data_IF_709216097520
#
_entry.id   IF_709216097520
#
_cell.length_a   1.000
_cell.length_b   1.000
_cell.length_c   1.000
_cell.angle_alpha   90.00
_cell.angle_beta   90.00
_cell.angle_gamma   90.00
#
_symmetry.space_group_name_H-M   'P 1'
#
loop_
_entity.id
_entity.type
_entity.pdbx_description
1 polymer ?
2 non-polymer ?
3 non-polymer ?
4 non-polymer ?
5 non-polymer ?
6 non-polymer ?
7 water ?
#
# COMPACT_ATOMS: atom_id res chain seq x y z
N UNK A 2 -5.97 -16.97 11.30
CA UNK A 2 -6.59 -17.48 10.10
C UNK A 2 -5.70 -18.41 9.31
N UNK A 3 -6.27 -19.06 8.30
CA UNK A 3 -5.51 -19.93 7.40
C UNK A 3 -4.71 -19.10 6.40
N UNK A 4 -3.52 -19.62 6.04
CA UNK A 4 -2.84 -19.10 4.86
C UNK A 4 -3.76 -19.20 3.65
N UNK A 5 -3.59 -18.25 2.73
CA UNK A 5 -4.49 -18.13 1.58
C UNK A 5 -3.70 -17.80 0.31
N UNK A 6 -4.19 -18.32 -0.82
CA UNK A 6 -3.70 -17.92 -2.13
C UNK A 6 -4.93 -17.57 -2.99
N UNK A 7 -4.77 -17.42 -4.30
CA UNK A 7 -5.91 -17.25 -5.20
C UNK A 7 -6.24 -18.59 -5.86
N UNK A 8 -7.53 -18.79 -6.19
CA UNK A 8 -7.95 -20.08 -6.77
C UNK A 8 -7.47 -20.21 -8.21
N UNK A 9 -7.52 -19.13 -8.96
CA UNK A 9 -7.13 -19.15 -10.37
C UNK A 9 -6.35 -17.88 -10.66
N UNK A 10 -5.62 -17.89 -11.78
CA UNK A 10 -4.91 -16.70 -12.21
C UNK A 10 -5.87 -15.54 -12.43
N UNK A 11 -5.42 -14.35 -12.03
CA UNK A 11 -6.17 -13.10 -12.14
C UNK A 11 -5.31 -12.06 -12.84
N UNK A 12 -5.89 -11.34 -13.80
CA UNK A 12 -5.13 -10.34 -14.54
C UNK A 12 -5.71 -8.94 -14.31
N UNK A 13 -4.81 -7.95 -14.32
CA UNK A 13 -5.19 -6.53 -14.26
C UNK A 13 -4.28 -5.76 -15.21
N UNK A 14 -4.75 -4.61 -15.69
CA UNK A 14 -3.88 -3.84 -16.57
C UNK A 14 -4.28 -2.39 -16.60
N UNK A 15 -3.34 -1.54 -17.01
CA UNK A 15 -3.62 -0.13 -17.21
C UNK A 15 -2.38 0.72 -16.97
N UNK A 16 -2.61 2.05 -17.00
CA UNK A 16 -1.55 3.02 -16.82
C UNK A 16 -1.02 3.01 -15.39
N UNK A 17 0.28 3.24 -15.23
CA UNK A 17 0.86 3.46 -13.91
C UNK A 17 0.91 4.96 -13.59
N UNK A 18 0.72 5.28 -12.31
CA UNK A 18 0.52 6.67 -11.91
C UNK A 18 1.79 7.49 -12.11
N UNK A 19 2.97 6.91 -11.89
CA UNK A 19 4.20 7.69 -11.98
C UNK A 19 4.90 7.55 -13.32
N UNK A 20 4.92 6.34 -13.90
CA UNK A 20 5.58 6.17 -15.20
C UNK A 20 4.71 6.67 -16.35
N UNK A 21 3.39 6.66 -16.18
CA UNK A 21 2.50 6.95 -17.28
C UNK A 21 2.46 5.89 -18.34
N UNK A 22 3.11 4.75 -18.11
CA UNK A 22 3.16 3.67 -19.08
C UNK A 22 2.08 2.65 -18.77
N UNK A 23 1.67 1.92 -19.81
CA UNK A 23 0.70 0.85 -19.66
C UNK A 23 1.42 -0.42 -19.22
N UNK A 24 0.88 -1.08 -18.19
CA UNK A 24 1.45 -2.32 -17.69
C UNK A 24 0.37 -3.37 -17.53
N UNK A 25 0.79 -4.63 -17.40
CA UNK A 25 -0.12 -5.74 -17.15
C UNK A 25 0.38 -6.55 -15.96
N UNK A 26 -0.56 -7.06 -15.16
CA UNK A 26 -0.28 -7.95 -14.05
C UNK A 26 -0.99 -9.29 -14.26
N UNK A 27 -0.35 -10.37 -13.81
CA UNK A 27 -1.00 -11.67 -13.66
C UNK A 27 -0.68 -12.16 -12.26
N UNK A 28 -1.71 -12.43 -11.48
CA UNK A 28 -1.55 -12.92 -10.11
C UNK A 28 -1.68 -14.44 -10.14
N UNK A 29 -0.63 -15.14 -9.71
CA UNK A 29 -0.53 -16.61 -9.79
C UNK A 29 -0.71 -17.26 -8.43
N UNK A 30 -1.45 -18.37 -8.36
CA UNK A 30 -1.50 -19.16 -7.12
C UNK A 30 -0.12 -19.70 -6.74
N UNK A 31 0.11 -19.83 -5.41
CA UNK A 31 1.34 -20.44 -4.89
C UNK A 31 1.03 -21.22 -3.62
N UNK A 32 1.89 -22.21 -3.34
CA UNK A 32 1.72 -23.13 -2.22
C UNK A 32 2.07 -22.45 -0.89
N UNK A 33 1.71 -23.13 0.20
CA UNK A 33 2.02 -22.66 1.54
C UNK A 33 3.51 -22.39 1.71
N UNK A 34 3.83 -21.33 2.45
CA UNK A 34 5.22 -20.96 2.70
C UNK A 34 5.90 -20.16 1.62
N UNK A 35 5.22 -19.84 0.51
CA UNK A 35 5.86 -19.10 -0.57
C UNK A 35 6.06 -17.64 -0.20
N UNK A 36 5.09 -17.05 0.48
CA UNK A 36 5.08 -15.61 0.69
C UNK A 36 4.51 -14.87 -0.51
N UNK A 37 4.46 -13.54 -0.37
CA UNK A 37 4.10 -12.65 -1.48
C UNK A 37 5.36 -12.24 -2.22
N UNK A 38 5.37 -12.41 -3.54
CA UNK A 38 6.53 -12.01 -4.34
C UNK A 38 6.06 -11.48 -5.69
N UNK A 39 6.86 -10.57 -6.25
CA UNK A 39 6.69 -10.13 -7.63
C UNK A 39 7.60 -10.93 -8.55
N UNK A 40 7.27 -10.92 -9.84
CA UNK A 40 8.07 -11.62 -10.84
C UNK A 40 8.16 -10.74 -12.08
N UNK A 41 9.37 -10.46 -12.53
CA UNK A 41 9.55 -9.60 -13.70
C UNK A 41 10.82 -10.03 -14.43
N UNK A 42 10.68 -10.27 -15.74
CA UNK A 42 11.83 -10.60 -16.59
C UNK A 42 12.65 -11.73 -15.98
N UNK A 43 11.97 -12.74 -15.45
CA UNK A 43 12.65 -13.92 -14.96
C UNK A 43 13.18 -13.81 -13.54
N UNK A 44 12.96 -12.70 -12.86
CA UNK A 44 13.51 -12.44 -11.53
C UNK A 44 12.36 -12.38 -10.53
N UNK A 45 12.52 -13.08 -9.40
CA UNK A 45 11.59 -12.96 -8.29
C UNK A 45 12.03 -11.86 -7.33
N UNK A 46 11.10 -10.99 -6.98
CA UNK A 46 11.34 -9.89 -6.06
C UNK A 46 10.38 -10.05 -4.89
N UNK A 47 10.85 -10.55 -3.75
CA UNK A 47 9.96 -10.72 -2.59
C UNK A 47 9.40 -9.38 -2.12
N UNK A 48 8.14 -9.42 -1.64
CA UNK A 48 7.50 -8.22 -1.12
C UNK A 48 7.93 -8.01 0.34
N UNK A 49 9.21 -7.67 0.49
CA UNK A 49 9.83 -7.53 1.81
C UNK A 49 10.72 -6.31 1.83
N UNK A 50 10.91 -5.75 3.03
CA UNK A 50 11.58 -4.46 3.13
C UNK A 50 13.02 -4.49 2.61
N UNK A 51 13.69 -5.66 2.62
CA UNK A 51 15.05 -5.75 2.09
C UNK A 51 15.15 -5.33 0.63
N UNK A 52 14.04 -5.35 -0.11
CA UNK A 52 14.06 -5.09 -1.53
C UNK A 52 13.53 -3.71 -1.88
N UNK A 53 13.29 -2.85 -0.88
CA UNK A 53 12.88 -1.47 -1.16
C UNK A 53 14.03 -0.69 -1.76
N UNK A 54 13.75 0.02 -2.86
CA UNK A 54 14.77 0.83 -3.55
C UNK A 54 14.38 2.29 -3.69
N UNK A 55 13.16 2.69 -3.31
CA UNK A 55 12.68 4.06 -3.48
C UNK A 55 11.46 4.23 -2.58
N UNK A 56 11.35 5.39 -1.92
CA UNK A 56 10.20 5.67 -1.05
C UNK A 56 9.65 7.10 -1.18
N UNK A 57 9.97 7.83 -2.25
CA UNK A 57 9.48 9.21 -2.40
C UNK A 57 8.30 9.20 -3.37
N UNK A 58 7.10 9.39 -2.82
CA UNK A 58 5.80 9.42 -3.49
C UNK A 58 5.28 8.03 -3.84
N UNK A 59 6.09 6.98 -3.68
CA UNK A 59 5.63 5.61 -3.88
C UNK A 59 6.65 4.73 -3.17
N UNK A 60 6.29 3.47 -3.00
CA UNK A 60 7.21 2.44 -2.52
C UNK A 60 7.56 1.54 -3.70
N UNK A 61 8.85 1.46 -4.04
CA UNK A 61 9.29 0.66 -5.18
C UNK A 61 10.25 -0.42 -4.69
N UNK A 62 10.17 -1.58 -5.34
CA UNK A 62 11.00 -2.73 -5.02
C UNK A 62 11.90 -3.10 -6.20
N UNK A 63 13.02 -3.75 -5.89
CA UNK A 63 13.91 -4.17 -6.95
C UNK A 63 14.83 -5.29 -6.53
N UNK A 64 15.27 -6.05 -7.52
CA UNK A 64 16.29 -7.08 -7.30
C UNK A 64 16.93 -7.43 -8.63
N UNK A 65 18.26 -7.57 -8.64
CA UNK A 65 19.02 -8.05 -9.81
C UNK A 65 18.68 -7.25 -11.06
N UNK A 66 18.53 -5.94 -10.90
CA UNK A 66 18.32 -5.06 -12.04
C UNK A 66 16.91 -5.01 -12.57
N UNK A 67 15.94 -5.58 -11.85
CA UNK A 67 14.54 -5.50 -12.23
C UNK A 67 13.77 -4.77 -11.15
N UNK A 68 13.03 -3.74 -11.54
CA UNK A 68 12.35 -2.87 -10.59
C UNK A 68 10.85 -2.82 -10.86
N UNK A 69 10.09 -2.68 -9.78
CA UNK A 69 8.65 -2.49 -9.90
C UNK A 69 8.24 -1.30 -9.05
N UNK A 70 7.63 -0.31 -9.69
CA UNK A 70 7.21 0.91 -9.01
C UNK A 70 5.80 0.75 -8.45
N UNK A 71 5.59 1.39 -7.29
CA UNK A 71 4.28 1.64 -6.69
C UNK A 71 3.60 0.33 -6.29
N UNK A 72 4.22 -0.36 -5.34
CA UNK A 72 3.66 -1.64 -4.89
C UNK A 72 2.67 -1.49 -3.74
N UNK A 73 2.54 -0.30 -3.16
CA UNK A 73 1.84 -0.18 -1.89
C UNK A 73 0.35 -0.49 -1.99
N UNK A 74 -0.29 -0.22 -3.13
CA UNK A 74 -1.74 -0.39 -3.17
C UNK A 74 -2.13 -1.85 -3.33
N UNK A 75 -1.50 -2.58 -4.26
CA UNK A 75 -1.77 -4.00 -4.37
C UNK A 75 -1.37 -4.72 -3.07
N UNK A 76 -0.24 -4.33 -2.47
CA UNK A 76 0.16 -4.99 -1.22
C UNK A 76 -0.85 -4.71 -0.10
N UNK A 77 -1.41 -3.49 -0.07
CA UNK A 77 -2.41 -3.20 0.96
C UNK A 77 -3.63 -4.10 0.82
N UNK A 78 -4.11 -4.29 -0.42
CA UNK A 78 -5.26 -5.14 -0.66
C UNK A 78 -4.97 -6.57 -0.22
N UNK A 79 -3.78 -7.08 -0.58
CA UNK A 79 -3.43 -8.45 -0.19
C UNK A 79 -3.32 -8.58 1.33
N UNK A 80 -2.78 -7.56 2.00
CA UNK A 80 -2.71 -7.54 3.45
C UNK A 80 -4.12 -7.60 4.07
N UNK A 81 -5.03 -6.76 3.55
CA UNK A 81 -6.37 -6.68 4.11
C UNK A 81 -7.14 -7.99 3.95
N UNK A 82 -6.93 -8.68 2.83
CA UNK A 82 -7.56 -9.96 2.56
C UNK A 82 -6.78 -11.15 3.11
N UNK A 83 -5.63 -10.89 3.73
CA UNK A 83 -4.76 -11.92 4.31
C UNK A 83 -4.41 -12.99 3.29
N UNK A 84 -4.17 -12.55 2.04
CA UNK A 84 -3.55 -13.39 1.02
C UNK A 84 -2.07 -13.45 1.33
N UNK A 85 -1.55 -14.67 1.53
CA UNK A 85 -0.20 -14.84 2.04
C UNK A 85 0.76 -15.48 1.05
N UNK A 86 0.26 -16.19 0.05
CA UNK A 86 1.10 -16.89 -0.92
C UNK A 86 0.60 -16.55 -2.32
N UNK A 87 1.41 -15.83 -3.10
CA UNK A 87 0.99 -15.39 -4.43
C UNK A 87 2.20 -14.83 -5.16
N UNK A 88 2.28 -15.02 -6.49
CA UNK A 88 3.28 -14.39 -7.33
C UNK A 88 2.57 -13.36 -8.19
N UNK A 89 3.03 -12.10 -8.13
CA UNK A 89 2.48 -11.04 -8.95
C UNK A 89 3.43 -10.83 -10.12
N UNK A 90 3.10 -11.42 -11.27
CA UNK A 90 3.89 -11.23 -12.48
C UNK A 90 3.59 -9.86 -13.07
N UNK A 91 4.63 -9.07 -13.32
CA UNK A 91 4.49 -7.69 -13.82
C UNK A 91 5.15 -7.63 -15.19
N UNK A 92 4.37 -7.29 -16.20
CA UNK A 92 4.87 -7.05 -17.55
C UNK A 92 4.80 -5.53 -17.72
N UNK A 93 5.92 -4.87 -17.50
CA UNK A 93 5.98 -3.42 -17.43
C UNK A 93 6.78 -2.98 -16.23
N UNK A 94 6.67 -1.70 -15.89
CA UNK A 94 7.55 -1.08 -14.89
C UNK A 94 6.83 -0.64 -13.62
N UNK A 95 5.52 -0.81 -13.52
CA UNK A 95 4.76 -0.22 -12.43
C UNK A 95 3.44 -0.98 -12.29
N UNK A 96 2.93 -1.04 -11.06
CA UNK A 96 1.57 -1.58 -10.86
C UNK A 96 0.55 -0.60 -11.43
N UNK A 97 -0.45 -1.07 -12.19
CA UNK A 97 -1.51 -0.16 -12.65
C UNK A 97 -2.20 0.55 -11.48
N UNK A 98 -2.51 1.84 -11.69
CA UNK A 98 -3.17 2.63 -10.65
C UNK A 98 -4.69 2.45 -10.68
N UNK A 99 -5.24 2.05 -11.82
CA UNK A 99 -6.70 1.84 -12.00
C UNK A 99 -7.42 3.14 -11.59
N UNK A 100 -8.45 3.10 -10.75
CA UNK A 100 -9.17 4.33 -10.46
C UNK A 100 -8.54 5.14 -9.32
N UNK A 101 -7.35 4.75 -8.87
CA UNK A 101 -6.68 5.45 -7.79
C UNK A 101 -6.85 4.83 -6.43
N UNK A 102 -7.73 3.84 -6.30
CA UNK A 102 -8.00 3.15 -5.04
C UNK A 102 -7.70 1.66 -5.19
N UNK A 103 -7.91 0.91 -4.12
CA UNK A 103 -7.73 -0.52 -4.18
C UNK A 103 -8.95 -1.31 -4.64
N UNK A 104 -10.03 -0.63 -5.02
CA UNK A 104 -11.34 -1.28 -5.13
C UNK A 104 -11.35 -2.38 -6.17
N UNK A 105 -10.83 -2.12 -7.37
CA UNK A 105 -10.88 -3.14 -8.42
C UNK A 105 -10.04 -4.37 -8.05
N UNK A 106 -8.86 -4.18 -7.45
CA UNK A 106 -8.10 -5.32 -6.96
C UNK A 106 -8.89 -6.06 -5.89
N UNK A 107 -9.41 -5.31 -4.91
CA UNK A 107 -10.07 -5.92 -3.76
C UNK A 107 -11.26 -6.77 -4.18
N UNK A 108 -12.13 -6.22 -5.03
CA UNK A 108 -13.34 -6.97 -5.38
C UNK A 108 -13.01 -8.24 -6.16
N UNK A 109 -12.04 -8.15 -7.07
CA UNK A 109 -11.71 -9.33 -7.88
C UNK A 109 -11.01 -10.40 -7.05
N UNK A 110 -10.07 -9.99 -6.18
CA UNK A 110 -9.33 -10.98 -5.41
C UNK A 110 -10.22 -11.62 -4.34
N UNK A 111 -11.09 -10.81 -3.72
CA UNK A 111 -11.95 -11.31 -2.64
C UNK A 111 -12.82 -12.47 -3.09
N UNK A 112 -13.27 -12.47 -4.35
CA UNK A 112 -14.12 -13.53 -4.88
C UNK A 112 -13.32 -14.73 -5.38
N UNK A 113 -12.00 -14.73 -5.19
CA UNK A 113 -11.12 -15.69 -5.81
C UNK A 113 -10.10 -16.24 -4.81
N UNK A 114 -10.49 -16.36 -3.54
CA UNK A 114 -9.59 -16.78 -2.49
C UNK A 114 -9.65 -18.29 -2.31
N UNK A 115 -8.48 -18.91 -2.19
CA UNK A 115 -8.34 -20.33 -1.87
C UNK A 115 -7.71 -20.48 -0.49
N UNK A 116 -8.46 -21.04 0.45
CA UNK A 116 -7.88 -21.35 1.76
C UNK A 116 -6.87 -22.49 1.64
N UNK A 117 -5.81 -22.39 2.42
CA UNK A 117 -4.78 -23.42 2.42
C UNK A 117 -4.75 -24.12 3.79
N UNK A 118 -3.72 -24.92 4.04
CA UNK A 118 -3.81 -25.93 5.10
C UNK A 118 -3.00 -25.62 6.34
N UNK A 119 -2.29 -24.51 6.39
CA UNK A 119 -1.66 -24.14 7.65
C UNK A 119 -2.10 -22.74 8.07
N UNK A 120 -1.91 -22.45 9.35
CA UNK A 120 -2.26 -21.16 9.92
C UNK A 120 -1.25 -20.09 9.52
N UNK A 121 -1.71 -18.84 9.47
CA UNK A 121 -0.81 -17.71 9.28
C UNK A 121 0.03 -17.49 10.54
N UNK A 122 1.32 -17.28 10.34
CA UNK A 122 2.24 -16.82 11.39
C UNK A 122 2.28 -15.31 11.31
N UNK A 123 1.39 -14.63 12.04
CA UNK A 123 1.33 -13.18 11.98
C UNK A 123 2.60 -12.53 12.52
N UNK A 124 2.93 -11.36 11.97
CA UNK A 124 3.92 -10.50 12.63
C UNK A 124 3.20 -9.75 13.75
N UNK A 125 3.49 -10.11 14.98
CA UNK A 125 2.79 -9.58 16.15
C UNK A 125 3.73 -8.59 16.84
N UNK A 126 3.35 -7.31 16.84
CA UNK A 126 4.12 -6.29 17.56
C UNK A 126 4.15 -6.67 19.04
N UNK A 127 5.35 -6.69 19.62
CA UNK A 127 5.55 -7.24 20.95
C UNK A 127 5.67 -6.18 22.04
N UNK A 128 6.10 -4.98 21.69
CA UNK A 128 6.28 -3.91 22.66
C UNK A 128 6.10 -2.58 21.94
N UNK A 129 5.91 -1.50 22.68
CA UNK A 129 5.76 -0.19 22.00
C UNK A 129 7.04 0.24 21.31
N UNK A 130 6.86 1.03 20.25
CA UNK A 130 7.96 1.60 19.48
C UNK A 130 7.48 2.92 18.91
N UNK A 131 8.41 3.88 18.78
CA UNK A 131 8.10 5.15 18.14
C UNK A 131 9.25 5.52 17.22
N UNK A 132 8.91 6.00 16.03
CA UNK A 132 9.87 6.43 15.03
C UNK A 132 9.53 7.85 14.62
N UNK A 133 10.54 8.71 14.48
CA UNK A 133 10.31 10.11 14.20
C UNK A 133 11.23 10.61 13.09
N UNK A 134 10.74 11.58 12.34
CA UNK A 134 11.56 12.27 11.35
C UNK A 134 10.98 13.66 11.13
N UNK A 135 11.67 14.67 11.64
CA UNK A 135 11.36 16.08 11.39
C UNK A 135 9.86 16.38 11.55
N UNK A 136 9.35 16.15 12.76
CA UNK A 136 7.98 16.47 13.08
C UNK A 136 6.96 15.41 12.70
N UNK A 137 7.31 14.49 11.81
CA UNK A 137 6.46 13.34 11.53
C UNK A 137 6.80 12.22 12.49
N UNK A 138 5.79 11.46 12.88
CA UNK A 138 6.08 10.32 13.76
C UNK A 138 5.09 9.20 13.51
N UNK A 139 5.54 7.98 13.80
CA UNK A 139 4.68 6.79 13.80
C UNK A 139 4.94 6.02 15.08
N UNK A 140 3.86 5.57 15.72
CA UNK A 140 3.94 4.74 16.91
C UNK A 140 3.28 3.40 16.63
N UNK A 141 3.77 2.36 17.31
CA UNK A 141 3.11 1.07 17.26
C UNK A 141 3.10 0.47 18.65
N UNK A 142 2.12 -0.38 18.92
CA UNK A 142 2.02 -1.04 20.21
C UNK A 142 1.27 -2.35 20.00
N UNK A 143 1.37 -3.28 20.95
CA UNK A 143 0.70 -4.58 20.75
C UNK A 143 -0.82 -4.44 20.69
N UNK A 144 -1.42 -5.31 19.88
CA UNK A 144 -2.87 -5.41 19.71
C UNK A 144 -3.17 -6.76 19.08
N UNK A 145 -4.27 -7.40 19.51
CA UNK A 145 -4.70 -8.65 18.91
C UNK A 145 -5.27 -8.46 17.52
N UNK A 146 -5.62 -7.23 17.17
CA UNK A 146 -6.22 -6.87 15.89
C UNK A 146 -5.38 -5.80 15.23
N UNK A 147 -5.37 -5.79 13.89
CA UNK A 147 -4.72 -4.70 13.19
C UNK A 147 -5.59 -3.45 13.30
N UNK A 148 -5.00 -2.37 13.83
CA UNK A 148 -5.67 -1.08 13.98
C UNK A 148 -4.69 0.00 13.56
N UNK A 149 -5.11 0.87 12.64
CA UNK A 149 -4.21 1.85 12.03
C UNK A 149 -4.90 3.21 11.98
N UNK A 150 -4.27 4.21 12.58
CA UNK A 150 -4.79 5.58 12.61
C UNK A 150 -3.81 6.47 11.87
N UNK A 151 -4.33 7.36 11.02
CA UNK A 151 -3.53 8.38 10.39
C UNK A 151 -4.10 9.74 10.71
N UNK A 152 -3.23 10.67 11.11
CA UNK A 152 -3.63 12.05 11.37
C UNK A 152 -2.85 12.96 10.42
N UNK A 153 -3.57 13.77 9.65
CA UNK A 153 -2.95 14.69 8.72
C UNK A 153 -3.23 16.14 9.06
N UNK A 154 -2.36 17.03 8.58
CA UNK A 154 -2.55 18.47 8.74
C UNK A 154 -2.33 19.06 7.35
N UNK A 155 -3.43 19.30 6.64
CA UNK A 155 -3.35 19.76 5.26
C UNK A 155 -3.35 21.28 5.19
N UNK A 156 -2.55 21.80 4.26
CA UNK A 156 -2.44 23.24 4.03
C UNK A 156 -3.48 23.74 3.06
N UNK A 157 -4.71 23.26 3.16
CA UNK A 157 -5.81 23.80 2.37
C UNK A 157 -7.07 23.65 3.20
N UNK A 158 -8.22 23.67 2.54
CA UNK A 158 -9.50 23.68 3.22
C UNK A 158 -9.73 22.44 4.09
N UNK A 159 -8.99 21.35 3.86
CA UNK A 159 -9.19 20.13 4.63
C UNK A 159 -8.72 20.30 6.07
N UNK A 160 -7.67 21.10 6.29
CA UNK A 160 -7.18 21.31 7.64
C UNK A 160 -6.73 20.00 8.29
N UNK A 161 -7.07 19.85 9.56
CA UNK A 161 -6.71 18.66 10.32
C UNK A 161 -7.78 17.58 10.20
N UNK A 162 -7.35 16.36 9.86
CA UNK A 162 -8.23 15.21 9.72
C UNK A 162 -7.57 13.99 10.30
N UNK A 163 -8.38 13.07 10.82
CA UNK A 163 -7.90 11.85 11.47
C UNK A 163 -8.84 10.71 11.12
N UNK A 164 -8.29 9.52 10.85
CA UNK A 164 -9.14 8.37 10.54
C UNK A 164 -8.49 7.09 11.06
N UNK A 165 -9.32 6.18 11.60
CA UNK A 165 -8.85 4.92 12.16
C UNK A 165 -9.51 3.74 11.46
N UNK A 166 -8.68 2.86 10.90
CA UNK A 166 -9.11 1.56 10.42
C UNK A 166 -8.99 0.53 11.54
N UNK A 167 -10.01 -0.32 11.68
CA UNK A 167 -9.88 -1.55 12.47
C UNK A 167 -10.33 -2.73 11.61
N UNK A 168 -9.76 -3.90 11.90
CA UNK A 168 -10.18 -5.12 11.24
C UNK A 168 -11.69 -5.24 11.18
N UNK A 169 -12.20 -5.63 10.01
CA UNK A 169 -13.60 -5.71 9.76
C UNK A 169 -14.17 -4.54 9.00
N UNK A 170 -13.43 -3.42 8.94
CA UNK A 170 -13.87 -2.21 8.24
C UNK A 170 -13.09 -1.98 6.95
N UNK A 171 -12.73 -3.07 6.26
CA UNK A 171 -11.89 -2.96 5.07
C UNK A 171 -12.55 -2.11 3.98
N UNK A 172 -13.88 -2.22 3.85
CA UNK A 172 -14.59 -1.43 2.84
C UNK A 172 -14.50 0.07 3.09
N UNK A 173 -14.09 0.51 4.29
CA UNK A 173 -13.96 1.93 4.55
C UNK A 173 -12.67 2.54 3.99
N UNK A 174 -11.69 1.74 3.58
CA UNK A 174 -10.46 2.32 3.04
C UNK A 174 -10.12 1.86 1.63
N UNK A 175 -10.71 0.77 1.11
CA UNK A 175 -10.29 0.25 -0.19
C UNK A 175 -10.86 1.06 -1.35
N UNK A 176 -11.75 2.03 -1.08
CA UNK A 176 -12.24 2.92 -2.12
C UNK A 176 -11.61 4.30 -2.07
N UNK A 177 -10.75 4.58 -1.10
CA UNK A 177 -10.17 5.90 -0.96
C UNK A 177 -9.04 6.09 -1.97
N UNK A 178 -9.13 7.14 -2.79
CA UNK A 178 -8.19 7.32 -3.88
C UNK A 178 -6.94 8.09 -3.47
N UNK A 179 -5.87 7.87 -4.24
CA UNK A 179 -4.67 8.70 -4.12
C UNK A 179 -5.03 10.14 -4.48
N UNK A 180 -4.19 11.07 -4.01
CA UNK A 180 -4.54 12.48 -4.12
C UNK A 180 -3.29 13.32 -4.32
N UNK A 181 -3.52 14.54 -4.81
CA UNK A 181 -2.44 15.48 -5.13
C UNK A 181 -2.94 16.90 -4.99
N UNK A 182 -2.02 17.81 -4.71
CA UNK A 182 -2.34 19.22 -4.56
C UNK A 182 -1.87 19.98 -5.79
N UNK A 183 -2.70 20.92 -6.26
CA UNK A 183 -2.39 21.53 -7.56
C UNK A 183 -1.08 22.32 -7.52
N UNK A 184 -0.72 22.90 -6.38
CA UNK A 184 0.50 23.68 -6.28
C UNK A 184 1.76 22.83 -6.21
N UNK A 185 1.62 21.50 -6.12
CA UNK A 185 2.76 20.60 -6.10
C UNK A 185 2.95 19.85 -7.42
N UNK A 186 1.99 19.95 -8.34
CA UNK A 186 2.04 19.14 -9.56
C UNK A 186 3.28 19.45 -10.39
N UNK A 187 3.63 20.73 -10.52
CA UNK A 187 4.77 21.08 -11.36
C UNK A 187 6.06 20.46 -10.84
N UNK A 188 6.27 20.51 -9.53
CA UNK A 188 7.49 19.94 -8.96
C UNK A 188 7.50 18.42 -9.13
N UNK A 189 6.36 17.76 -8.90
CA UNK A 189 6.31 16.31 -9.03
C UNK A 189 6.66 15.89 -10.46
N UNK A 190 6.16 16.64 -11.44
CA UNK A 190 6.52 16.32 -12.82
C UNK A 190 8.01 16.56 -13.08
N UNK A 191 8.57 17.64 -12.50
CA UNK A 191 9.98 17.95 -12.72
C UNK A 191 10.90 16.90 -12.12
N UNK A 192 10.48 16.22 -11.06
CA UNK A 192 11.36 15.22 -10.45
C UNK A 192 11.11 13.86 -11.06
N UNK A 193 10.36 13.82 -12.17
CA UNK A 193 10.23 12.61 -12.97
C UNK A 193 9.10 11.69 -12.58
N UNK A 194 8.10 12.18 -11.85
CA UNK A 194 7.01 11.37 -11.32
C UNK A 194 5.66 11.87 -11.84
N UNK A 195 4.59 11.19 -11.44
CA UNK A 195 3.24 11.62 -11.74
C UNK A 195 2.82 11.60 -13.19
N UNK A 196 3.57 10.92 -14.07
CA UNK A 196 3.29 11.03 -15.50
C UNK A 196 1.95 10.43 -15.90
N UNK A 197 1.42 9.50 -15.10
CA UNK A 197 0.13 8.89 -15.37
C UNK A 197 -1.04 9.50 -14.62
N UNK A 198 -0.79 10.55 -13.85
CA UNK A 198 -1.85 11.12 -13.04
C UNK A 198 -2.83 11.92 -13.89
N UNK A 199 -4.12 11.75 -13.59
CA UNK A 199 -5.19 12.49 -14.24
C UNK A 199 -6.36 12.56 -13.30
N UNK A 200 -7.39 13.33 -13.69
CA UNK A 200 -8.59 13.38 -12.86
C UNK A 200 -9.37 12.07 -12.92
N UNK A 201 -8.97 11.12 -13.78
CA UNK A 201 -9.62 9.82 -13.78
C UNK A 201 -9.04 8.87 -12.73
N UNK A 202 -7.88 9.18 -12.16
CA UNK A 202 -7.30 8.28 -11.18
C UNK A 202 -6.76 8.98 -9.93
N UNK A 203 -6.91 10.31 -9.81
CA UNK A 203 -6.36 11.05 -8.71
C UNK A 203 -7.37 12.07 -8.23
N UNK A 204 -7.54 12.18 -6.91
CA UNK A 204 -8.27 13.30 -6.33
C UNK A 204 -7.35 14.51 -6.29
N UNK A 205 -7.65 15.57 -7.06
CA UNK A 205 -6.78 16.73 -7.14
C UNK A 205 -7.45 17.91 -6.43
N UNK A 206 -6.73 18.50 -5.48
CA UNK A 206 -7.24 19.55 -4.60
C UNK A 206 -6.43 20.81 -4.76
N UNK A 207 -7.11 21.95 -4.68
CA UNK A 207 -6.46 23.24 -4.57
C UNK A 207 -6.56 23.78 -3.15
N UNK A 208 -6.13 25.03 -2.98
CA UNK A 208 -6.24 25.65 -1.66
C UNK A 208 -7.69 25.70 -1.20
N UNK A 209 -8.61 26.00 -2.12
CA UNK A 209 -10.01 26.20 -1.77
C UNK A 209 -10.98 25.38 -2.62
N UNK A 210 -10.51 24.47 -3.47
CA UNK A 210 -11.42 23.84 -4.41
C UNK A 210 -11.03 22.41 -4.70
N UNK A 211 -11.99 21.70 -5.31
CA UNK A 211 -11.87 20.31 -5.72
C UNK A 211 -11.97 20.28 -7.23
N UNK A 212 -10.95 19.73 -7.90
CA UNK A 212 -10.95 19.71 -9.36
C UNK A 212 -11.89 18.66 -9.93
N UNK A 213 -11.94 17.48 -9.29
CA UNK A 213 -12.77 16.38 -9.79
C UNK A 213 -14.25 16.75 -9.81
N UNK A 214 -14.93 16.67 -10.95
CA UNK A 214 -16.36 17.00 -10.96
C UNK A 214 -17.19 16.14 -10.03
N UNK A 215 -16.79 14.89 -9.81
CA UNK A 215 -17.52 13.97 -8.95
C UNK A 215 -17.27 14.21 -7.47
N UNK A 216 -16.31 15.07 -7.13
CA UNK A 216 -16.00 15.39 -5.76
C UNK A 216 -15.32 14.25 -5.01
N UNK A 217 -15.22 14.46 -3.69
CA UNK A 217 -14.63 13.47 -2.81
C UNK A 217 -15.57 12.32 -2.55
N UNK A 218 -15.01 11.11 -2.45
CA UNK A 218 -15.81 9.94 -2.09
C UNK A 218 -16.20 9.93 -0.62
N UNK A 219 -15.35 10.52 0.23
CA UNK A 219 -15.57 10.71 1.66
C UNK A 219 -14.97 12.06 2.00
N UNK A 220 -15.54 12.74 3.01
CA UNK A 220 -15.00 14.04 3.38
C UNK A 220 -13.55 13.94 3.84
N UNK A 221 -13.14 12.77 4.33
CA UNK A 221 -11.76 12.54 4.77
C UNK A 221 -11.06 11.54 3.87
N UNK A 222 -11.44 11.50 2.59
CA UNK A 222 -10.80 10.57 1.65
C UNK A 222 -9.27 10.59 1.70
N UNK A 223 -8.58 11.73 1.80
CA UNK A 223 -7.10 11.67 1.82
C UNK A 223 -6.53 10.90 2.99
N UNK A 224 -7.04 11.09 4.21
CA UNK A 224 -6.44 10.36 5.32
C UNK A 224 -6.85 8.89 5.29
N UNK A 225 -8.03 8.57 4.73
CA UNK A 225 -8.34 7.15 4.51
C UNK A 225 -7.33 6.53 3.55
N UNK A 226 -6.94 7.26 2.50
CA UNK A 226 -5.95 6.72 1.57
C UNK A 226 -4.59 6.57 2.24
N UNK A 227 -4.23 7.50 3.13
CA UNK A 227 -2.94 7.38 3.81
C UNK A 227 -2.91 6.16 4.73
N UNK A 228 -4.04 5.82 5.37
CA UNK A 228 -4.13 4.59 6.15
C UNK A 228 -3.92 3.38 5.23
N UNK A 229 -4.60 3.39 4.08
CA UNK A 229 -4.46 2.33 3.08
C UNK A 229 -3.01 2.17 2.63
N UNK A 230 -2.33 3.29 2.36
CA UNK A 230 -0.89 3.24 2.03
C UNK A 230 -0.09 2.56 3.13
N UNK A 231 -0.29 2.99 4.38
CA UNK A 231 0.50 2.44 5.49
C UNK A 231 0.27 0.94 5.64
N UNK A 232 -0.97 0.48 5.44
CA UNK A 232 -1.22 -0.95 5.54
C UNK A 232 -0.48 -1.71 4.44
N UNK A 233 -0.31 -1.12 3.26
CA UNK A 233 0.50 -1.76 2.24
C UNK A 233 1.98 -1.81 2.61
N UNK A 234 2.51 -0.69 3.13
CA UNK A 234 3.92 -0.66 3.52
C UNK A 234 4.18 -1.62 4.69
N UNK A 235 3.23 -1.76 5.62
CA UNK A 235 3.41 -2.71 6.73
C UNK A 235 3.54 -4.15 6.23
N UNK A 236 2.96 -4.49 5.08
CA UNK A 236 3.09 -5.86 4.61
C UNK A 236 4.52 -6.18 4.17
N UNK A 237 5.39 -5.17 4.05
CA UNK A 237 6.81 -5.45 3.80
C UNK A 237 7.49 -6.13 5.00
N UNK A 238 6.78 -6.31 6.12
CA UNK A 238 7.27 -7.19 7.19
C UNK A 238 7.25 -8.66 6.79
N UNK A 239 6.53 -9.02 5.74
CA UNK A 239 6.55 -10.38 5.21
C UNK A 239 5.44 -11.29 5.69
N UNK A 240 4.56 -10.80 6.58
CA UNK A 240 3.43 -11.56 7.11
C UNK A 240 2.35 -10.55 7.45
N UNK A 241 1.08 -10.95 7.46
CA UNK A 241 0.04 -10.04 7.96
C UNK A 241 0.34 -9.65 9.40
N UNK A 242 0.01 -8.40 9.75
CA UNK A 242 0.50 -7.74 10.96
C UNK A 242 -0.62 -7.60 11.98
N UNK A 243 -0.30 -7.87 13.25
CA UNK A 243 -1.18 -7.56 14.37
C UNK A 243 -0.50 -6.53 15.25
N UNK A 244 -1.11 -5.36 15.34
CA UNK A 244 -0.62 -4.30 16.21
C UNK A 244 -1.48 -3.08 15.99
N UNK A 245 -1.31 -2.10 16.89
CA UNK A 245 -2.06 -0.85 16.83
C UNK A 245 -1.09 0.27 16.46
N UNK A 246 -1.36 0.97 15.36
CA UNK A 246 -0.47 1.95 14.77
C UNK A 246 -1.10 3.33 14.76
N UNK A 247 -0.26 4.35 14.96
CA UNK A 247 -0.68 5.74 14.86
C UNK A 247 0.37 6.50 14.07
N UNK A 248 -0.01 7.11 12.96
CA UNK A 248 0.90 7.89 12.14
C UNK A 248 0.44 9.34 12.10
N UNK A 249 1.35 10.25 12.46
CA UNK A 249 1.13 11.69 12.34
C UNK A 249 1.99 12.18 11.18
N UNK A 250 1.32 12.48 10.06
CA UNK A 250 1.94 13.05 8.87
C UNK A 250 3.00 12.11 8.25
N UNK A 251 2.91 10.81 8.53
CA UNK A 251 3.88 9.88 7.98
C UNK A 251 3.70 9.67 6.48
N UNK A 252 4.81 9.24 5.86
CA UNK A 252 4.79 8.92 4.45
C UNK A 252 5.55 7.63 4.23
N UNK A 253 5.75 7.24 2.97
CA UNK A 253 6.36 5.95 2.69
C UNK A 253 7.72 5.81 3.35
N UNK A 254 8.52 6.88 3.36
CA UNK A 254 9.85 6.79 3.94
C UNK A 254 9.78 6.44 5.41
N UNK A 255 8.90 7.12 6.16
CA UNK A 255 8.80 6.84 7.59
C UNK A 255 8.14 5.49 7.82
N UNK A 256 7.16 5.12 6.98
CA UNK A 256 6.55 3.80 7.09
C UNK A 256 7.60 2.69 6.99
N UNK A 257 8.49 2.81 5.99
CA UNK A 257 9.51 1.77 5.79
C UNK A 257 10.54 1.82 6.90
N UNK A 258 10.83 3.00 7.43
CA UNK A 258 11.72 3.10 8.59
C UNK A 258 11.16 2.32 9.77
N UNK A 259 9.86 2.47 10.04
CA UNK A 259 9.24 1.72 11.12
C UNK A 259 9.32 0.22 10.85
N UNK A 260 9.00 -0.19 9.62
CA UNK A 260 9.05 -1.60 9.25
C UNK A 260 10.43 -2.17 9.53
N UNK A 261 11.47 -1.45 9.12
CA UNK A 261 12.82 -1.97 9.29
C UNK A 261 13.20 -2.07 10.76
N UNK A 262 12.76 -1.12 11.59
CA UNK A 262 13.05 -1.21 13.02
C UNK A 262 12.33 -2.38 13.66
N UNK A 263 11.07 -2.61 13.27
CA UNK A 263 10.30 -3.75 13.79
C UNK A 263 10.92 -5.07 13.36
N UNK A 264 11.33 -5.17 12.09
CA UNK A 264 11.93 -6.40 11.60
C UNK A 264 13.21 -6.72 12.33
N UNK A 265 14.00 -5.68 12.66
CA UNK A 265 15.25 -5.92 13.36
C UNK A 265 15.01 -6.49 14.76
N UNK A 266 13.94 -6.03 15.43
CA UNK A 266 13.64 -6.53 16.78
C UNK A 266 13.34 -8.03 16.77
N UNK A 267 12.63 -8.52 15.76
CA UNK A 267 12.18 -9.91 15.76
C UNK A 267 12.95 -10.77 14.75
N UNK A 268 14.17 -10.36 14.39
CA UNK A 268 14.94 -11.07 13.38
C UNK A 268 15.08 -12.55 13.72
N UNK A 269 15.28 -12.87 15.00
CA UNK A 269 15.52 -14.24 15.44
C UNK A 269 14.38 -14.86 16.24
N UNK A 270 13.37 -14.09 16.62
CA UNK A 270 12.23 -14.65 17.32
C UNK A 270 11.13 -14.98 16.34
X LIG B 1 -1.26 5.61 -2.23
X LIG C 1 -1.28 15.44 -12.30
X LIG C 1 -4.05 15.18 -12.54
X LIG C 1 -4.15 16.80 -14.45
X LIG C 1 -4.97 18.43 -12.82
X LIG C 1 -5.40 20.34 -14.85
X LIG C 1 -5.15 18.87 -15.18
X LIG C 1 -0.96 11.33 -7.95
X LIG C 1 0.44 7.82 -2.77
X LIG C 1 2.51 10.62 -4.77
X LIG C 1 1.34 10.43 -5.03
X LIG C 1 0.78 11.06 -6.29
X LIG C 1 1.50 12.09 -6.87
X LIG C 1 1.00 12.74 -7.98
X LIG C 1 -0.23 12.38 -8.51
X LIG C 1 -0.79 13.13 -9.61
X LIG C 1 -1.30 13.79 -10.47
X LIG C 1 -1.97 14.57 -11.46
X LIG C 1 -1.99 16.17 -13.26
X LIG C 1 -3.37 16.06 -13.37
X LIG C 1 -3.35 14.45 -11.59
X LIG C 1 -4.35 18.23 -14.13
X LIG C 1 -5.26 19.92 -12.57
X LIG C 1 -6.03 20.48 -13.61
X LIG C 1 -0.43 10.66 -6.85
X LIG C 1 0.48 9.82 -4.20
X LIG C 1 0.99 9.24 -2.96
X LIG C 1 -0.75 7.54 -2.83
X LIG C 1 1.35 6.86 -2.57
X LIG C 1 0.86 5.56 -2.38
X LIG C 1 0.59 10.14 -1.80
X LIG C 1 1.33 11.37 -1.94
X LIG C 1 1.01 9.43 -0.51
X LIG C 1 -0.89 10.38 -1.73
X LIG C 1 2.32 9.18 -0.62
X LIG C 1 0.87 10.29 0.47
X LIG D 1 8.02 -5.73 18.38
X LIG E 1 4.81 10.02 0.22
X LIG E 1 6.18 9.56 -0.20
X LIG E 1 4.26 9.09 1.27
X LIG E 1 4.89 11.42 0.79
X LIG E 1 3.87 10.02 -0.96
X LIG F 1 9.43 15.80 -3.26
X LIG F 1 9.63 14.99 -2.00
X LIG F 1 10.07 15.10 -4.42
X LIG F 1 10.04 17.17 -3.07
X LIG F 1 7.95 15.96 -3.52
X LIG G 1 6.22 -13.56 11.39
X LIG G 1 5.98 -13.68 12.80
X LIG G 1 7.56 -12.84 11.19
X LIG G 1 8.20 -12.64 12.45
X LIG H 1 5.65 -16.77 -12.34
X LIG H 1 5.95 -17.64 -11.25
X LIG H 1 5.97 -17.49 -13.63
X LIG H 1 5.70 -18.89 -13.38
X LIG I 1 -23.73 6.21 -2.80
X LIG I 1 -23.31 6.83 -1.57
X LIG I 1 -22.66 5.23 -3.28
X LIG I 1 -22.70 4.02 -2.51
#
# INVERSE_FOLDING_TARGET
>A
MGLEKTVKEKLSFEGVGIHTGEYSKLIIHPEKEGTGIRFFKNGVYIPARHEFVVHTNHSTDLGFKGQRIKTVEHILSVLHLLEITNVTIEVIGNEIPILDGSGWEFYEAIRKNILNQNREIDYFVVEEPIIVEDEGRLIKAEPSDTLEVTYEGEFKNFLGRQKFTFVEGNEEEIVLARTFAFDWEIEHIKKVGLGKGGSLKNTLVLGKDKVYNPEGLRYENEPVRHKVFDLIGDLYLLGSPVKGKFYSFRGGHSLNVKLVKELAKKQKLTRDLPH
>B hetero
1 ZN ZN
>C hetero
1 81V C10 C13 C15 C17 C20 C21 C22 C26 O01 C02 C03 C04 C05 C06 C07 C08 C09 C11 C12 C14 N16 C18 O19 C23 N24 C25 O27 N28 O29 C30 O31 C32 C35 F33 F34
>D hetero
1 CL CL
>E hetero
1 PO4 P O1 O2 O3 O4
>F hetero
1 PO4 P O1 O2 O3 O4
>G hetero
1 EDO C1 O1 C2 O2
>H hetero
1 EDO C1 O1 C2 O2
>I hetero
1 EDO C1 O1 C2 O2
#
